data_IF_454689541958
#
_entry.id   IF_454689541958
#
_cell.length_a   1.000
_cell.length_b   1.000
_cell.length_c   1.000
_cell.angle_alpha   90.00
_cell.angle_beta   90.00
_cell.angle_gamma   90.00
#
_symmetry.space_group_name_H-M   'P 1'
#
loop_
_entity.id
_entity.type
_entity.pdbx_description
1 polymer ?
#
# COMPACT_ATOMS: atom_id res chain seq x y z
N UNK A 1 -19.52 -25.91 16.20
CA UNK A 1 -18.18 -25.79 16.48
C UNK A 1 -17.63 -24.72 15.79
N UNK A 2 -17.21 -23.60 15.76
CA UNK A 2 -16.51 -22.27 15.34
C UNK A 2 -15.98 -22.75 13.82
N UNK A 3 -16.34 -21.78 13.09
CA UNK A 3 -15.99 -21.62 11.12
C UNK A 3 -14.58 -21.17 11.45
N UNK A 4 -14.34 -20.45 12.13
CA UNK A 4 -12.61 -19.91 12.40
C UNK A 4 -12.00 -20.31 13.56
N UNK A 5 -10.38 -20.37 13.48
CA UNK A 5 -9.91 -20.47 14.37
C UNK A 5 -9.55 -19.26 15.62
N UNK A 6 -9.09 -20.26 16.97
CA UNK A 6 -8.77 -18.98 18.10
C UNK A 6 -7.47 -18.04 17.49
N UNK A 7 -6.88 -17.89 16.94
CA UNK A 7 -5.89 -17.22 16.43
C UNK A 7 -6.34 -16.30 15.34
N UNK A 8 -6.61 -16.51 13.98
CA UNK A 8 -7.47 -15.89 13.67
C UNK A 8 -8.46 -14.72 13.60
N UNK A 9 -9.18 -14.98 14.77
CA UNK A 9 -10.33 -14.60 15.37
C UNK A 9 -9.80 -13.28 16.03
N UNK A 10 -8.61 -13.68 16.92
CA UNK A 10 -8.03 -12.76 17.67
C UNK A 10 -7.35 -11.82 16.76
N UNK A 11 -6.58 -12.08 15.72
CA UNK A 11 -6.31 -10.85 14.30
C UNK A 11 -7.01 -10.48 13.96
N UNK A 12 -8.36 -10.31 13.36
CA UNK A 12 -9.01 -10.12 13.31
C UNK A 12 -10.15 -8.93 14.02
N UNK A 13 -9.95 -9.34 15.06
CA UNK A 13 -10.38 -8.42 16.16
C UNK A 13 -9.42 -7.45 16.22
N UNK A 14 -7.63 -7.57 16.56
CA UNK A 14 -7.45 -6.70 16.54
C UNK A 14 -7.01 -5.67 15.42
N UNK A 15 -7.47 -6.09 14.46
CA UNK A 15 -7.35 -4.84 13.51
C UNK A 15 -8.47 -4.15 12.96
N UNK A 16 -9.95 -4.55 13.47
CA UNK A 16 -10.88 -3.97 13.94
C UNK A 16 -11.04 -3.06 14.76
N UNK A 17 -10.09 -3.10 15.57
CA UNK A 17 -10.08 -2.42 17.17
C UNK A 17 -9.39 -1.04 16.97
N UNK A 18 -8.30 -1.28 15.85
CA UNK A 18 -7.24 -0.53 15.27
C UNK A 18 -7.79 0.41 14.62
N UNK A 19 -8.53 0.33 13.55
CA UNK A 19 -9.35 0.94 12.78
C UNK A 19 -10.39 2.08 13.70
N UNK A 20 -11.59 1.36 14.35
CA UNK A 20 -11.99 2.22 14.76
C UNK A 20 -11.46 3.18 16.08
N UNK A 21 -10.18 2.64 16.60
CA UNK A 21 -9.43 3.59 17.65
C UNK A 21 -8.98 4.68 16.38
N UNK A 22 -8.52 4.63 15.53
CA UNK A 22 -8.04 4.89 14.48
C UNK A 22 -9.26 6.22 13.96
N UNK A 23 -10.14 6.05 13.94
CA UNK A 23 -11.08 6.68 13.77
C UNK A 23 -12.07 7.72 14.37
N UNK A 24 -12.22 6.98 15.83
CA UNK A 24 -12.11 7.37 17.29
C UNK A 24 -11.15 8.94 17.66
N UNK A 25 -9.94 8.56 17.05
CA UNK A 25 -8.96 9.61 17.65
C UNK A 25 -9.26 11.06 16.36
N UNK A 26 -10.15 11.12 15.86
CA UNK A 26 -10.29 12.52 14.81
C UNK A 26 -11.36 13.17 15.48
N UNK A 27 -11.79 14.28 15.58
CA UNK A 27 -12.96 15.01 15.44
C UNK A 27 -13.94 14.73 13.92
N UNK A 28 -15.07 14.98 13.88
CA UNK A 28 -16.22 14.50 13.42
C UNK A 28 -16.32 15.51 11.85
N UNK A 29 -15.34 16.51 11.67
CA UNK A 29 -14.86 17.29 11.03
C UNK A 29 -14.04 16.27 10.27
N UNK A 30 -13.30 16.11 10.80
CA UNK A 30 -11.63 15.17 9.82
C UNK A 30 -12.18 13.73 9.44
N UNK A 31 -13.26 13.26 10.62
CA UNK A 31 -13.47 12.23 9.94
C UNK A 31 -14.11 12.06 8.69
N UNK A 32 -14.89 12.89 8.16
CA UNK A 32 -15.74 13.10 7.17
C UNK A 32 -14.74 14.19 6.08
N UNK A 33 -14.11 14.68 6.26
CA UNK A 33 -13.44 15.57 5.49
C UNK A 33 -12.51 14.21 4.21
N UNK A 34 -12.69 14.76 3.13
CA UNK A 34 -11.78 14.24 2.10
C UNK A 34 -10.38 14.79 1.87
N UNK A 35 -9.45 14.69 2.34
CA UNK A 35 -8.05 15.07 1.87
C UNK A 35 -7.22 14.95 0.69
N UNK A 36 -7.52 13.83 0.42
CA UNK A 36 -6.81 13.64 -1.30
C UNK A 36 -7.66 12.97 -2.18
N UNK A 37 -7.68 13.00 -3.28
CA UNK A 37 -8.89 13.39 -4.21
C UNK A 37 -8.92 11.91 -4.54
N UNK A 38 -7.84 11.37 -4.20
CA UNK A 38 -7.87 9.47 -4.70
C UNK A 38 -8.23 9.07 -3.28
N UNK A 39 -8.37 9.76 -2.48
CA UNK A 39 -8.65 8.99 -0.98
C UNK A 39 -10.10 9.27 -0.60
N UNK A 40 -10.34 8.03 0.02
CA UNK A 40 -12.40 8.36 0.55
C UNK A 40 -11.58 9.37 2.30
N UNK A 41 -12.75 9.85 2.77
CA UNK A 41 -13.04 10.22 4.17
C UNK A 41 -12.13 9.20 4.89
N UNK A 42 -11.47 8.98 6.24
CA UNK A 42 -10.89 8.32 6.96
C UNK A 42 -12.52 7.28 7.63
N UNK A 43 -13.51 8.20 7.86
CA UNK A 43 -14.48 7.33 8.44
C UNK A 43 -15.10 6.39 7.16
N UNK A 44 -14.96 6.64 6.15
CA UNK A 44 -15.55 5.70 4.88
C UNK A 44 -15.15 4.26 4.61
N UNK A 45 -13.43 4.59 5.13
CA UNK A 45 -13.02 3.45 5.57
C UNK A 45 -13.46 2.25 7.21
N UNK A 46 -13.69 3.01 7.70
CA UNK A 46 -14.14 2.80 9.07
C UNK A 46 -15.18 1.45 8.79
N UNK A 47 -16.42 2.41 8.27
CA UNK A 47 -17.47 1.80 7.56
C UNK A 47 -17.52 0.27 6.78
N UNK A 48 -16.74 0.76 5.74
CA UNK A 48 -16.67 -0.14 4.69
C UNK A 48 -16.13 -1.30 5.24
N UNK A 49 -15.07 -1.31 6.04
CA UNK A 49 -14.66 -2.78 6.45
C UNK A 49 -15.43 -3.05 7.22
N UNK A 50 -16.25 -2.86 8.17
CA UNK A 50 -17.13 -3.21 9.50
C UNK A 50 -18.71 -3.66 7.67
N UNK A 51 -19.18 -3.08 6.97
CA UNK A 51 -19.88 -3.36 6.02
C UNK A 51 -19.76 -4.77 5.33
N UNK A 52 -18.38 -4.47 5.08
CA UNK A 52 -17.91 -5.74 3.41
C UNK A 52 -17.90 -6.93 4.25
N UNK A 53 -17.33 -6.92 5.61
CA UNK A 53 -17.17 -8.66 6.40
C UNK A 53 -18.78 -8.80 6.61
N UNK A 54 -19.86 -7.72 7.23
CA UNK A 54 -21.24 -8.13 7.34
C UNK A 54 -21.76 -8.35 6.15
N UNK A 55 -21.71 -8.29 4.86
CA UNK A 55 -21.87 -8.22 3.55
C UNK A 55 -21.66 -9.81 3.01
N UNK A 56 -20.20 -10.61 3.41
CA UNK A 56 -19.78 -11.51 3.06
C UNK A 56 -20.73 -12.82 4.12
N UNK A 57 -20.66 -12.54 5.19
CA UNK A 57 -20.90 -13.29 5.90
C UNK A 57 -22.63 -13.64 6.27
N UNK A 58 -23.44 -12.52 5.87
CA UNK A 58 -24.92 -11.95 6.04
C UNK A 58 -25.19 -12.53 4.56
N UNK A 59 -25.44 -11.37 3.84
CA UNK A 59 -25.93 -11.53 2.50
C UNK A 59 -24.85 -12.40 1.53
N UNK A 60 -24.13 -12.36 1.31
CA UNK A 60 -23.38 -13.29 0.23
C UNK A 60 -23.77 -14.85 0.72
N UNK A 61 -23.22 -14.85 2.06
CA UNK A 61 -23.13 -16.47 2.47
C UNK A 61 -24.65 -16.69 2.90
N UNK A 62 -25.00 -16.22 3.63
CA UNK A 62 -26.59 -16.42 4.70
C UNK A 62 -27.90 -16.01 3.48
N UNK A 63 -28.10 -15.11 2.74
CA UNK A 63 -28.88 -14.89 1.89
C UNK A 63 -30.04 -13.80 2.34
N UNK A 64 -29.17 -13.16 3.94
CA UNK A 64 -29.82 -12.19 4.50
C UNK A 64 -29.02 -10.29 4.64
N UNK A 65 -29.53 -10.00 3.27
CA UNK A 65 -29.10 -8.51 3.09
C UNK A 65 -29.49 -7.51 4.64
N UNK A 66 -30.53 -7.61 5.02
CA UNK A 66 -31.50 -6.76 6.15
C UNK A 66 -30.37 -5.57 7.07
N UNK A 67 -29.05 -6.48 7.14
CA UNK A 67 -28.55 -5.40 7.83
C UNK A 67 -27.04 -4.68 6.74
N UNK A 68 -27.16 -4.84 5.39
CA UNK A 68 -26.45 -4.70 4.56
C UNK A 68 -27.26 -3.44 3.33
N UNK A 69 -28.38 -3.70 3.17
CA UNK A 69 -29.19 -3.69 1.87
C UNK A 69 -29.29 -1.68 1.86
N UNK A 70 -29.56 -1.33 2.80
CA UNK A 70 -29.46 0.08 3.50
C UNK A 70 -28.33 1.24 3.04
N UNK A 71 -27.08 0.34 2.94
CA UNK A 71 -25.93 0.88 3.17
C UNK A 71 -25.18 0.52 1.99
N UNK A 72 -25.50 -0.35 0.53
CA UNK A 72 -24.89 -0.30 -0.59
C UNK A 72 -24.65 0.70 -1.26
N UNK A 73 -25.59 1.63 -1.51
CA UNK A 73 -24.99 2.99 -1.79
C UNK A 73 -23.79 3.94 -1.26
N UNK A 74 -23.16 3.69 -0.29
CA UNK A 74 -22.52 4.55 0.57
C UNK A 74 -21.06 3.41 0.20
N UNK A 75 -21.31 2.36 0.82
CA UNK A 75 -20.05 1.27 1.41
C UNK A 75 -19.51 0.52 -0.46
N UNK A 76 -20.08 0.20 -1.15
CA UNK A 76 -19.42 -0.45 -2.40
C UNK A 76 -19.09 1.31 -3.12
N UNK A 77 -17.63 0.87 -3.64
CA UNK A 77 -17.05 1.83 -3.77
C UNK A 77 -17.69 2.48 -5.37
N UNK A 78 -17.99 1.35 -6.15
CA UNK A 78 -18.84 1.80 -7.42
C UNK A 78 -19.81 2.66 -7.33
N UNK A 79 -20.86 2.67 -6.40
CA UNK A 79 -21.73 3.30 -6.06
C UNK A 79 -22.30 4.66 -5.76
N UNK A 80 -21.23 5.63 -5.24
CA UNK A 80 -21.19 6.72 -4.65
C UNK A 80 -19.26 7.05 -4.95
N UNK A 81 -19.26 8.27 -5.72
CA UNK A 81 -17.80 9.12 -5.62
C UNK A 81 -17.51 9.68 -4.91
N UNK A 82 -16.00 9.87 -4.87
CA UNK A 82 -14.90 9.58 -3.68
C UNK A 82 -15.73 10.96 -3.00
N UNK A 83 -15.64 12.29 -3.59
CA UNK A 83 -16.26 13.24 -3.03
C UNK A 83 -17.40 13.35 -2.34
N UNK A 84 -18.11 12.75 -2.80
CA UNK A 84 -20.04 12.45 -1.75
C UNK A 84 -20.01 11.99 -0.62
N UNK A 85 -18.81 10.88 -0.31
CA UNK A 85 -19.19 10.00 0.27
C UNK A 85 -18.60 10.48 2.34
N UNK A 86 -18.26 11.73 1.89
CA UNK A 86 -17.69 12.26 3.76
C UNK A 86 -19.17 12.71 3.54
N UNK A 87 -19.74 13.87 2.88
CA UNK A 87 -21.34 14.44 2.99
C UNK A 87 -22.80 13.25 3.45
N UNK A 88 -22.07 11.61 3.09
CA UNK A 88 -23.10 10.97 3.24
C UNK A 88 -23.02 10.05 4.77
N UNK A 89 -21.85 10.23 5.15
CA UNK A 89 -21.12 9.27 6.53
C UNK A 89 -22.44 10.19 7.50
N UNK A 90 -22.73 9.06 8.74
CA UNK A 90 -23.43 9.91 9.90
C UNK A 90 -22.38 10.70 10.73
N UNK A 91 -22.83 11.11 11.70
CA UNK A 91 -21.94 11.57 12.57
C UNK A 91 -21.09 10.41 13.70
N UNK A 92 -19.76 10.84 13.39
CA UNK A 92 -18.27 9.83 13.86
C UNK A 92 -19.16 8.90 15.18
N UNK A 93 -19.70 9.82 16.07
CA UNK A 93 -19.89 8.66 17.30
C UNK A 93 -20.64 7.84 17.02
N UNK A 94 -21.31 8.02 16.54
CA UNK A 94 -23.17 6.94 15.94
C UNK A 94 -22.28 6.05 14.80
N UNK A 95 -21.48 6.58 14.01
CA UNK A 95 -21.06 5.83 13.07
C UNK A 95 -20.19 4.61 13.33
N UNK A 96 -19.51 5.19 14.33
CA UNK A 96 -17.97 3.89 14.89
C UNK A 96 -18.72 3.03 16.08
N UNK A 97 -19.90 3.52 16.73
CA UNK A 97 -20.97 2.52 17.11
C UNK A 97 -21.67 1.35 16.60
N UNK A 98 -22.30 1.59 15.50
CA UNK A 98 -22.67 0.80 14.44
C UNK A 98 -21.79 0.24 13.93
N UNK A 99 -20.51 0.67 13.83
CA UNK A 99 -19.69 -0.39 13.56
C UNK A 99 -19.25 -1.60 14.42
N UNK A 100 -18.86 -1.24 15.61
CA UNK A 100 -18.62 -1.83 16.71
C UNK A 100 -19.65 -3.17 17.05
N UNK A 101 -20.79 -2.36 16.97
CA UNK A 101 -22.02 -3.29 16.88
C UNK A 101 -21.90 -4.31 15.95
N UNK A 102 -22.17 -4.42 14.53
CA UNK A 102 -21.90 -5.07 13.39
C UNK A 102 -20.34 -5.87 13.89
N UNK A 103 -19.33 -5.54 13.70
CA UNK A 103 -18.12 -6.52 14.23
C UNK A 103 -18.81 -7.39 15.25
N UNK A 104 -19.27 -7.57 16.19
CA UNK A 104 -19.72 -7.83 17.66
C UNK A 104 -20.90 -8.92 17.05
N UNK A 105 -21.78 -8.58 15.93
CA UNK A 105 -22.69 -9.98 15.63
C UNK A 105 -22.33 -10.47 14.67
N UNK A 106 -21.04 -10.20 13.88
CA UNK A 106 -20.03 -10.72 12.80
C UNK A 106 -19.14 -11.82 13.84
N UNK A 107 -18.92 -11.53 15.11
CA UNK A 107 -18.18 -12.30 15.84
C UNK A 107 -18.90 -13.73 16.61
N UNK A 108 -20.06 -13.25 16.70
CA UNK A 108 -21.03 -14.07 17.20
C UNK A 108 -21.29 -15.23 16.44
N UNK A 109 -21.65 -14.82 14.93
CA UNK A 109 -22.00 -15.69 13.49
C UNK A 109 -20.10 -16.15 13.04
N UNK A 110 -19.14 -16.01 13.44
CA UNK A 110 -18.27 -17.05 13.26
C UNK A 110 -17.85 -17.88 14.78
N UNK A 111 -18.34 -17.72 16.12
CA UNK A 111 -18.27 -18.74 16.88
C UNK A 111 -19.25 -19.84 16.87
N UNK A 112 -20.39 -18.95 16.73
CA UNK A 112 -21.82 -20.19 16.80
C UNK A 112 -22.57 -19.60 15.40
N UNK A 113 -21.85 -20.49 14.57
CA UNK A 113 -22.42 -20.44 13.24
C UNK A 113 -23.82 -21.12 13.11
N UNK A 114 -24.37 -20.99 11.94
CA UNK A 114 -25.33 -21.80 11.68
C UNK A 114 -25.22 -22.89 10.57
N UNK A 115 -25.66 -24.03 10.45
CA UNK A 115 -25.16 -24.89 9.30
C UNK A 115 -25.33 -24.52 8.63
N UNK A 116 -25.80 -23.59 7.55
CA UNK A 116 -25.47 -23.15 6.01
C UNK A 116 -24.14 -22.67 6.40
N UNK A 117 -24.04 -21.70 6.95
CA UNK A 117 -22.44 -21.07 6.85
C UNK A 117 -21.28 -22.03 7.40
N UNK A 118 -21.26 -23.24 8.14
CA UNK A 118 -20.81 -24.58 8.31
C UNK A 118 -20.26 -25.25 6.98
N UNK A 119 -21.43 -24.90 6.01
CA UNK A 119 -21.01 -25.80 5.00
C UNK A 119 -20.64 -24.87 3.59
N UNK A 120 -20.06 -23.82 3.51
CA UNK A 120 -19.78 -22.91 2.93
C UNK A 120 -18.01 -23.19 2.62
N UNK A 121 -17.92 -23.40 0.89
CA UNK A 121 -16.52 -23.07 0.80
C UNK A 121 -15.46 -21.92 1.69
N UNK A 122 -16.15 -21.26 1.36
CA UNK A 122 -15.41 -19.67 1.73
C UNK A 122 -15.12 -19.87 3.58
N UNK A 123 -15.85 -20.59 4.24
CA UNK A 123 -15.52 -20.42 5.59
C UNK A 123 -14.85 -22.01 6.12
N UNK A 124 -14.22 -22.94 5.07
CA UNK A 124 -13.34 -23.81 5.40
C UNK A 124 -11.94 -23.23 5.43
N UNK A 125 -11.18 -24.02 6.39
CA UNK A 125 -9.63 -23.54 6.74
C UNK A 125 -9.59 -21.98 7.34
N UNK A 126 -10.34 -21.29 7.84
CA UNK A 126 -10.18 -19.64 8.16
C UNK A 126 -10.42 -18.61 6.81
N UNK A 127 -10.79 -19.75 5.60
CA UNK A 127 -10.14 -18.73 4.38
C UNK A 127 -11.07 -16.84 4.36
N UNK A 128 -12.43 -17.49 4.73
CA UNK A 128 -13.13 -15.69 4.55
C UNK A 128 -12.86 -15.14 5.87
N UNK A 129 -11.83 -15.29 7.03
CA UNK A 129 -11.38 -14.21 7.65
C UNK A 129 -10.20 -14.06 7.82
N UNK A 130 -9.31 -14.72 6.99
CA UNK A 130 -8.00 -14.48 6.61
C UNK A 130 -8.08 -13.82 5.24
N UNK A 131 -9.51 -13.62 4.21
CA UNK A 131 -9.22 -12.80 3.54
C UNK A 131 -10.02 -11.17 3.86
N UNK A 132 -10.97 -10.96 5.34
CA UNK A 132 -11.06 -10.09 5.69
C UNK A 132 -10.13 -9.67 6.26
N UNK A 133 -9.51 -10.14 6.86
CA UNK A 133 -8.24 -9.58 7.66
C UNK A 133 -7.29 -8.43 7.09
N UNK A 134 -7.04 -9.72 5.75
CA UNK A 134 -5.77 -8.97 4.75
C UNK A 134 -6.73 -7.70 4.25
N UNK A 135 -8.01 -7.87 3.90
CA UNK A 135 -8.72 -6.54 3.03
C UNK A 135 -9.08 -5.22 4.50
N UNK A 136 -9.22 -5.30 5.67
CA UNK A 136 -9.25 -4.28 6.77
C UNK A 136 -7.65 -3.83 6.68
N UNK A 137 -6.34 -4.78 6.69
CA UNK A 137 -5.27 -4.54 6.51
C UNK A 137 -4.62 -3.68 5.62
N UNK A 138 -5.33 -3.70 4.52
CA UNK A 138 -4.95 -2.61 3.68
C UNK A 138 -5.78 -1.62 3.74
N UNK A 139 -6.88 -1.69 4.13
CA UNK A 139 -7.72 0.29 4.33
C UNK A 139 -7.26 0.77 5.90
N UNK A 140 -6.61 -0.29 6.60
CA UNK A 140 -6.01 0.48 7.37
C UNK A 140 -4.53 1.43 6.90
N UNK A 141 -3.66 0.51 6.27
CA UNK A 141 -2.90 1.02 5.51
C UNK A 141 -3.47 2.70 4.93
N UNK A 142 -4.62 2.46 3.81
CA UNK A 142 -4.91 3.75 3.25
C UNK A 142 -5.30 5.50 4.35
N UNK A 143 -5.82 4.14 5.63
CA UNK A 143 -5.87 5.46 6.45
C UNK A 143 -4.88 6.08 6.96
N UNK A 144 -4.07 5.30 7.01
CA UNK A 144 -2.28 5.78 7.41
C UNK A 144 -2.17 6.72 5.70
N UNK A 145 -2.30 6.54 4.73
CA UNK A 145 -2.27 7.90 3.69
C UNK A 145 -3.24 8.90 3.71
N UNK A 146 -4.69 8.69 4.48
CA UNK A 146 -5.44 9.66 4.43
C UNK A 146 -5.12 10.83 5.61
N UNK A 147 -4.08 10.30 7.20
CA UNK A 147 -3.56 10.38 8.08
C UNK A 147 -2.50 11.72 7.74
N UNK A 148 -1.54 11.05 6.75
CA UNK A 148 -0.53 11.97 6.32
C UNK A 148 -1.44 12.53 5.52
N UNK A 149 -1.85 12.65 4.70
CA UNK A 149 -2.53 13.87 3.85
C UNK A 149 -3.14 15.23 4.33
N UNK A 150 -4.26 14.88 5.32
CA UNK A 150 -4.26 15.97 6.66
C UNK A 150 -3.39 16.36 6.94
N UNK A 151 -2.46 15.94 7.84
CA UNK A 151 -1.04 16.58 8.08
C UNK A 151 -0.14 17.37 7.10
N UNK A 152 -0.39 16.91 5.77
CA UNK A 152 0.26 17.94 4.81
C UNK A 152 -0.70 19.08 4.67
N UNK A 153 -2.15 18.91 4.81
CA UNK A 153 -2.74 20.47 4.90
C UNK A 153 -2.89 21.44 6.19
N UNK A 154 -1.80 20.79 7.24
CA UNK A 154 -1.82 21.79 8.71
C UNK A 154 -0.46 22.41 8.27
N UNK A 155 0.06 23.97 8.68
CA UNK A 155 0.65 24.89 8.84
C UNK A 155 2.08 24.00 9.76
N UNK A 156 3.08 24.39 9.07
CA UNK A 156 4.90 23.42 9.77
C UNK A 156 5.48 24.02 9.66
N UNK A 157 5.10 26.07 10.02
CA UNK A 157 5.51 26.80 9.80
C UNK A 157 6.62 27.61 11.05
N UNK A 158 6.69 26.94 12.14
CA UNK A 158 7.22 26.18 13.07
C UNK A 158 8.34 25.15 13.56
N UNK A 159 8.57 24.38 12.22
CA UNK A 159 9.04 23.48 12.57
C UNK A 159 10.54 23.91 12.36
N UNK A 160 11.85 23.40 13.28
CA UNK A 160 12.73 23.58 13.44
C UNK A 160 13.38 22.42 12.73
N UNK A 161 14.46 21.99 12.01
CA UNK A 161 15.31 20.87 11.50
C UNK A 161 16.72 21.67 12.48
N UNK A 162 17.18 20.32 12.94
CA UNK A 162 17.90 20.10 13.83
C UNK A 162 19.55 20.03 12.63
N UNK A 163 19.31 18.83 12.56
CA UNK A 163 19.48 17.33 11.67
C UNK A 163 19.62 17.85 9.90
N UNK A 164 20.00 18.60 9.23
CA UNK A 164 20.36 19.40 7.80
C UNK A 164 20.71 17.98 6.77
N UNK A 165 19.65 17.40 6.21
CA UNK A 165 19.84 16.33 4.97
C UNK A 165 20.98 17.05 4.34
N UNK A 166 21.67 15.75 3.67
CA UNK A 166 23.10 15.76 3.31
C UNK A 166 22.95 15.38 1.78
N UNK A 167 23.37 15.37 0.85
CA UNK A 167 23.02 14.55 -0.24
C UNK A 167 24.03 13.85 -0.73
N UNK A 168 24.01 12.65 -1.13
CA UNK A 168 24.72 11.31 -1.32
C UNK A 168 24.67 10.81 -2.71
N UNK A 169 25.56 9.91 -3.11
CA UNK A 169 25.18 9.14 -4.59
C UNK A 169 24.90 7.80 -3.97
N UNK A 170 24.34 7.13 -4.32
CA UNK A 170 23.75 5.89 -3.95
C UNK A 170 25.04 5.23 -3.20
N UNK A 171 24.84 3.86 -2.29
CA UNK A 171 26.21 3.43 -2.05
C UNK A 171 26.33 2.18 -2.80
N UNK A 172 27.32 1.64 -2.59
CA UNK A 172 27.52 0.52 -3.51
C UNK A 172 27.74 -0.99 -3.04
N UNK A 173 26.93 -1.08 -1.78
CA UNK A 173 26.36 -2.25 -0.96
C UNK A 173 25.39 -3.07 -2.20
N UNK A 174 25.80 -4.08 -2.51
CA UNK A 174 24.85 -5.06 -3.87
C UNK A 174 25.37 -6.04 -3.26
N UNK A 175 23.78 -6.66 -3.22
CA UNK A 175 24.00 -8.47 -3.29
C UNK A 175 23.72 -9.04 -4.42
N UNK A 176 24.23 -9.87 -4.47
CA UNK A 176 24.29 -10.64 -5.76
C UNK A 176 23.13 -11.86 -6.10
N UNK A 177 22.24 -11.82 -6.71
CA UNK A 177 21.38 -12.90 -6.80
C UNK A 177 22.08 -14.15 -7.98
N UNK A 178 22.04 -14.91 -7.92
CA UNK A 178 22.89 -15.98 -9.06
C UNK A 178 21.66 -16.45 -10.23
N UNK A 179 22.01 -16.38 -11.71
CA UNK A 179 21.37 -17.48 -12.17
C UNK A 179 20.97 -18.87 -11.51
N UNK A 180 19.75 -18.85 -11.51
CA UNK A 180 18.58 -20.09 -11.62
C UNK A 180 17.69 -19.65 -11.66
N UNK A 181 16.69 -21.08 -11.45
CA UNK A 181 15.41 -21.40 -11.52
C UNK A 181 14.82 -21.19 -10.21
N UNK A 182 13.88 -20.38 -10.00
CA UNK A 182 13.18 -19.85 -8.65
C UNK A 182 11.53 -20.06 -8.45
N UNK A 183 11.39 -20.78 -7.23
CA UNK A 183 10.05 -20.72 -6.77
C UNK A 183 9.62 -19.20 -6.63
N UNK A 184 8.55 -18.67 -7.02
CA UNK A 184 7.64 -17.46 -6.92
C UNK A 184 6.07 -18.21 -6.54
N UNK A 185 5.10 -16.77 -6.02
CA UNK A 185 3.98 -17.14 -5.93
C UNK A 185 3.77 -17.81 -4.39
N UNK A 186 2.51 -17.94 -3.78
CA UNK A 186 2.33 -18.62 -2.75
C UNK A 186 1.92 -19.98 -3.07
N UNK A 187 2.15 -20.65 -1.99
CA UNK A 187 1.40 -22.40 -1.96
C UNK A 187 1.37 -22.67 -0.31
N UNK A 188 1.38 -21.27 0.61
CA UNK A 188 1.07 -21.98 2.02
C UNK A 188 -0.11 -22.13 2.75
N UNK A 189 -1.19 -22.01 2.00
CA UNK A 189 -3.04 -22.25 2.41
C UNK A 189 -3.27 -21.41 2.14
N UNK A 190 -4.42 -20.42 2.61
CA UNK A 190 -5.27 -19.57 2.36
C UNK A 190 -4.76 -17.92 2.43
N UNK A 191 -3.72 -17.65 2.96
CA UNK A 191 -3.18 -16.23 3.30
C UNK A 191 -3.03 -15.43 2.24
N UNK A 192 -2.67 -16.05 0.93
CA UNK A 192 -2.80 -15.38 -0.52
C UNK A 192 -3.84 -14.61 -1.08
N UNK A 193 -3.57 -13.60 -1.45
CA UNK A 193 -4.83 -13.39 -2.21
C UNK A 193 -4.74 -13.82 -4.32
N UNK A 194 -5.59 -13.83 -4.64
CA UNK A 194 -6.29 -14.78 -6.25
C UNK A 194 -4.19 -14.19 -6.89
N UNK A 195 -4.21 -12.97 -6.41
CA UNK A 195 -2.88 -12.40 -7.93
C UNK A 195 -1.41 -13.29 -7.71
N UNK A 196 -1.74 -13.97 -6.17
CA UNK A 196 -0.38 -14.60 -5.68
C UNK A 196 -0.25 -15.82 -5.83
N UNK A 197 -1.35 -16.89 -6.61
CA UNK A 197 -1.72 -18.08 -7.09
C UNK A 197 -1.77 -18.07 -8.38
N UNK A 198 -1.23 -19.17 -9.08
CA UNK A 198 -0.57 -20.37 -8.37
C UNK A 198 0.72 -19.86 -8.48
N UNK A 199 1.51 -20.69 -8.05
CA UNK A 199 2.88 -20.97 -7.63
C UNK A 199 3.93 -21.03 -8.76
N UNK A 200 4.79 -20.80 -9.41
CA UNK A 200 5.36 -20.89 -10.66
C UNK A 200 7.02 -21.07 -10.17
N UNK A 201 7.33 -21.44 -11.63
CA UNK A 201 8.97 -21.27 -11.46
C UNK A 201 9.81 -20.38 -12.30
N UNK A 202 10.35 -19.56 -12.22
CA UNK A 202 11.48 -18.43 -12.99
C UNK A 202 12.48 -18.61 -13.55
N UNK A 203 13.13 -18.39 -14.37
CA UNK A 203 14.63 -18.42 -14.31
C UNK A 203 15.00 -16.81 -14.38
N UNK A 204 15.61 -16.59 -13.25
CA UNK A 204 16.42 -15.33 -13.04
C UNK A 204 18.09 -15.46 -13.50
N UNK A 205 18.03 -14.90 -14.34
CA UNK A 205 19.54 -14.21 -15.08
C UNK A 205 20.46 -13.56 -13.78
N UNK A 206 21.74 -13.81 -13.39
CA UNK A 206 22.78 -13.10 -11.67
C UNK A 206 22.51 -12.16 -12.42
N UNK A 207 22.38 -10.68 -11.15
CA UNK A 207 22.17 -9.84 -11.40
C UNK A 207 22.64 -8.84 -9.66
N UNK A 208 22.77 -7.80 -9.53
CA UNK A 208 23.20 -7.12 -8.67
C UNK A 208 21.84 -6.10 -7.98
N UNK A 209 21.48 -6.45 -6.77
CA UNK A 209 20.20 -5.78 -6.24
C UNK A 209 21.29 -4.76 -4.83
N UNK A 210 20.49 -3.53 -5.22
CA UNK A 210 20.99 -2.59 -3.91
C UNK A 210 20.77 -3.39 -2.71
N UNK A 211 21.41 -3.45 -1.30
CA UNK A 211 20.59 -3.78 -0.05
C UNK A 211 19.97 -3.41 0.14
N UNK A 212 19.77 -1.63 0.09
CA UNK A 212 18.34 -1.01 0.85
C UNK A 212 18.19 -0.69 0.06
N UNK A 213 16.97 0.28 -0.21
CA UNK A 213 16.14 0.82 -0.89
C UNK A 213 17.15 2.83 -0.74
N UNK A 214 16.70 3.12 -1.99
CA UNK A 214 17.09 4.49 -2.34
C UNK A 214 16.51 5.32 -1.28
N UNK A 215 18.15 6.36 -0.76
CA UNK A 215 17.76 6.74 0.84
C UNK A 215 17.13 8.43 0.69
N UNK A 216 16.88 9.38 1.31
CA UNK A 216 16.27 10.46 1.09
C UNK A 216 17.58 10.85 0.66
N UNK A 217 18.96 10.73 1.32
CA UNK A 217 20.20 11.31 1.22
C UNK A 217 20.28 11.25 -0.90
N UNK A 218 20.36 9.72 -1.12
CA UNK A 218 20.35 9.86 -2.72
C UNK A 218 19.24 10.69 -3.64
N UNK A 219 18.16 10.90 -3.01
CA UNK A 219 16.98 11.69 -3.27
C UNK A 219 17.11 13.23 -3.60
N UNK A 220 18.28 13.79 -2.55
CA UNK A 220 18.57 14.75 -2.56
C UNK A 220 19.56 15.31 -3.22
N UNK A 221 20.64 14.79 -3.62
CA UNK A 221 21.53 14.45 -4.82
C UNK A 221 20.50 14.67 -6.09
N UNK A 222 19.63 14.21 -6.36
CA UNK A 222 18.80 13.87 -7.66
C UNK A 222 18.24 15.27 -7.39
N UNK A 223 17.68 15.81 -6.44
CA UNK A 223 16.67 17.35 -6.71
C UNK A 223 18.13 18.16 -6.68
N UNK A 224 19.01 18.45 -6.01
CA UNK A 224 20.34 18.94 -6.27
C UNK A 224 20.91 19.69 -7.43
N UNK A 225 20.76 18.07 -8.14
CA UNK A 225 21.31 18.21 -9.59
C UNK A 225 20.30 18.58 -10.62
N UNK A 226 19.24 19.36 -10.15
CA UNK A 226 17.69 19.74 -11.46
C UNK A 226 17.26 18.53 -11.66
N UNK A 227 17.13 16.79 -11.26
CA UNK A 227 16.46 16.39 -11.96
C UNK A 227 15.17 16.12 -12.04
N UNK A 228 14.72 17.37 -11.38
CA UNK A 228 13.30 17.76 -11.44
C UNK A 228 12.96 18.60 -12.52
N UNK A 229 13.70 19.27 -13.38
CA UNK A 229 14.22 20.06 -14.36
C UNK A 229 14.64 19.72 -15.33
N UNK A 230 15.44 18.21 -15.46
CA UNK A 230 15.72 18.04 -16.89
C UNK A 230 14.65 17.16 -17.23
N UNK A 231 14.48 17.81 -18.46
CA UNK A 231 13.45 17.08 -19.12
C UNK A 231 13.89 15.56 -19.73
N UNK A 232 15.01 15.62 -20.40
CA UNK A 232 15.61 14.28 -20.94
C UNK A 232 15.78 12.79 -20.15
N UNK A 233 15.68 12.79 -18.92
CA UNK A 233 15.83 11.83 -18.03
C UNK A 233 14.32 11.41 -17.37
N UNK A 234 13.18 11.99 -18.06
CA UNK A 234 11.77 11.39 -17.87
C UNK A 234 11.46 10.64 -19.31
N UNK A 235 10.30 9.83 -19.02
CA UNK A 235 9.59 9.46 -20.20
C UNK A 235 9.09 10.74 -20.34
N UNK A 236 8.54 10.78 -21.87
CA UNK A 236 7.35 11.43 -22.15
C UNK A 236 5.50 11.89 -21.47
N UNK A 237 5.25 11.19 -21.02
CA UNK A 237 4.48 11.12 -19.79
C UNK A 237 4.51 11.01 -18.82
N UNK A 238 5.71 10.89 -18.11
CA UNK A 238 6.36 11.12 -17.12
C UNK A 238 6.65 12.47 -17.09
N UNK A 239 7.02 13.53 -17.85
CA UNK A 239 7.53 14.98 -17.97
C UNK A 239 6.32 15.85 -17.95
N UNK A 240 5.07 15.24 -18.71
CA UNK A 240 4.06 16.27 -18.86
C UNK A 240 3.35 15.85 -17.62
N UNK A 241 3.36 14.58 -17.10
CA UNK A 241 2.40 14.47 -15.29
C UNK A 241 3.26 15.49 -14.51
N UNK A 242 4.88 15.80 -14.13
CA UNK A 242 5.39 16.17 -13.58
C UNK A 242 5.28 17.83 -13.79
N UNK A 243 5.09 17.83 -15.02
CA UNK A 243 4.45 19.57 -15.67
C UNK A 243 3.10 20.12 -15.22
N UNK A 244 2.38 19.16 -15.88
CA UNK A 244 0.64 19.05 -15.05
C UNK A 244 0.34 19.65 -13.87
N UNK A 245 1.43 18.98 -13.31
CA UNK A 245 0.99 18.24 -11.78
C UNK A 245 2.52 19.62 -10.55
N UNK A 246 2.90 20.24 -11.20
CA UNK A 246 4.39 21.03 -11.04
C UNK A 246 5.31 20.91 -9.50
N UNK A 247 5.60 19.68 -9.93
CA UNK A 247 6.35 18.51 -8.69
C UNK A 247 8.22 19.10 -8.49
N UNK A 248 8.11 19.13 -7.66
CA UNK A 248 9.86 19.17 -7.47
C UNK A 248 10.22 19.01 -6.74
N UNK A 249 9.64 17.93 -5.86
CA UNK A 249 10.02 17.09 -4.85
C UNK A 249 8.98 15.73 -4.51
N UNK A 250 9.34 14.72 -3.52
CA UNK A 250 8.51 13.92 -3.31
C UNK A 250 7.73 13.92 -2.25
N UNK A 251 6.40 13.55 -2.59
CA UNK A 251 4.86 13.69 -1.60
C UNK A 251 4.56 14.52 -0.31
N UNK A 252 5.27 13.66 0.41
CA UNK A 252 5.94 14.02 1.99
C UNK A 252 6.58 15.51 2.26
N UNK A 253 7.66 15.76 1.17
CA UNK A 253 8.74 16.48 1.21
C UNK A 253 8.20 18.02 1.48
N UNK A 254 8.58 18.37 2.65
CA UNK A 254 8.45 20.41 2.35
C UNK A 254 9.70 20.88 2.94
N UNK A 255 9.61 22.12 2.69
CA UNK A 255 10.70 23.17 3.30
C UNK A 255 10.35 24.27 4.65
N UNK A 256 11.25 23.93 5.58
CA UNK A 256 11.00 25.11 6.27
C UNK A 256 11.54 26.65 5.83
N UNK A 257 11.12 27.93 6.68
CA UNK A 257 11.46 29.08 6.27
C UNK A 257 12.82 29.46 5.99
N UNK A 258 13.89 28.43 6.54
CA UNK A 258 15.00 28.49 6.13
C UNK A 258 15.80 27.85 4.89
N UNK A 259 14.61 27.19 4.15
CA UNK A 259 15.00 26.31 2.80
C UNK A 259 15.28 25.16 3.34
N UNK A 260 15.28 24.42 4.79
CA UNK A 260 15.65 23.28 4.82
C UNK A 260 14.51 22.12 4.50
N UNK A 261 14.71 20.72 4.41
CA UNK A 261 13.69 19.93 4.12
C UNK A 261 13.46 19.22 5.20
N UNK A 262 12.14 19.13 5.44
CA UNK A 262 11.68 17.90 6.39
C UNK A 262 10.38 17.31 5.75
N UNK A 263 10.18 16.05 6.56
CA UNK A 263 9.06 14.79 6.06
C UNK A 263 7.59 15.30 6.61
N UNK A 264 6.55 14.49 6.42
CA UNK A 264 5.38 14.58 7.14
C UNK A 264 5.00 13.36 7.45
N UNK A 265 4.61 13.02 8.31
CA UNK A 265 3.56 11.48 8.73
C UNK A 265 2.42 11.53 9.34
N UNK A 266 2.05 10.56 9.14
CA UNK A 266 0.58 10.34 10.39
C UNK A 266 0.70 11.46 11.52
N UNK A 267 2.25 11.34 12.50
CA UNK A 267 2.30 12.23 13.13
C UNK A 267 2.90 13.88 13.15
N UNK A 268 2.93 14.09 11.73
CA UNK A 268 2.89 15.85 11.85
C UNK A 268 4.26 15.32 11.31
N UNK A 269 5.26 16.89 11.38
CA UNK A 269 6.15 16.74 10.82
C UNK A 269 7.62 16.65 11.51
N UNK A 270 8.68 15.79 10.85
CA UNK A 270 9.22 15.37 11.47
C UNK A 270 11.12 15.78 10.45
N UNK A 271 12.11 15.53 11.28
CA UNK A 271 13.42 15.60 10.22
C UNK A 271 13.51 14.21 9.17
N UNK A 272 13.97 14.78 8.15
CA UNK A 272 14.40 13.60 7.31
C UNK A 272 15.45 12.47 7.57
N UNK A 273 15.69 11.43 8.04
CA UNK A 273 16.40 10.77 8.20
C UNK A 273 17.42 10.48 7.26
N UNK A 274 18.82 10.41 6.67
CA UNK A 274 19.75 10.52 5.97
C UNK A 274 19.67 8.95 4.69
N UNK A 275 19.80 8.09 6.31
CA UNK A 275 19.96 6.94 5.60
C UNK A 275 18.23 5.86 5.40
N UNK A 276 17.36 6.37 5.78
CA UNK A 276 16.03 6.16 5.60
C UNK A 276 15.43 5.97 4.09
N UNK A 277 14.42 4.56 3.52
CA UNK A 277 14.33 5.31 2.64
C UNK A 277 13.45 6.63 2.10
N UNK A 278 13.78 6.76 0.72
CA UNK A 278 12.55 7.74 -0.01
C UNK A 278 11.29 7.21 -0.16
N UNK A 279 10.44 8.31 0.35
CA UNK A 279 8.93 8.22 0.58
C UNK A 279 8.02 8.91 -0.45
N UNK A 280 6.88 8.31 -1.27
CA UNK A 280 5.96 9.27 -1.64
C UNK A 280 6.21 9.81 -3.25
N UNK A 281 7.21 8.74 -3.50
CA UNK A 281 7.90 8.72 -4.90
C UNK A 281 6.86 8.19 -6.07
N UNK A 282 6.41 8.67 -7.31
CA UNK A 282 5.51 7.87 -8.41
C UNK A 282 6.28 7.02 -9.09
N UNK A 283 5.95 6.47 -10.13
CA UNK A 283 6.64 5.35 -10.72
C UNK A 283 7.47 6.21 -11.94
N UNK A 284 7.09 6.98 -12.30
CA UNK A 284 8.07 8.53 -13.13
C UNK A 284 9.32 9.07 -12.82
N UNK A 285 9.07 9.05 -11.35
CA UNK A 285 9.83 9.92 -10.52
C UNK A 285 11.03 8.66 -10.16
N UNK A 286 10.64 7.88 -10.06
CA UNK A 286 11.66 6.57 -9.46
C UNK A 286 12.59 6.35 -11.12
N UNK A 287 11.83 6.18 -12.10
CA UNK A 287 12.76 5.96 -13.91
C UNK A 287 13.12 7.06 -14.00
N UNK A 288 13.14 8.53 -13.77
CA UNK A 288 13.63 9.56 -13.51
C UNK A 288 14.81 9.83 -12.86
N UNK A 289 15.05 9.37 -11.63
CA UNK A 289 15.87 8.94 -10.94
C UNK A 289 17.24 7.72 -11.64
N UNK A 290 16.48 6.78 -12.07
CA UNK A 290 17.48 5.91 -12.96
C UNK A 290 17.50 6.13 -13.58
N UNK A 291 17.39 7.15 -14.69
CA UNK A 291 18.00 7.88 -15.60
C UNK A 291 18.97 8.72 -15.69
N UNK A 292 18.75 9.71 -14.61
CA UNK A 292 20.02 10.94 -13.71
C UNK A 292 21.04 9.33 -13.52
N UNK A 293 21.12 9.06 -12.69
CA UNK A 293 22.01 7.65 -12.45
C UNK A 293 22.73 7.64 -13.45
N UNK A 294 22.20 7.17 -14.77
CA UNK A 294 22.76 6.59 -15.32
C UNK A 294 24.00 7.89 -16.13
N UNK A 295 23.60 9.20 -16.02
CA UNK A 295 24.37 10.57 -16.34
C UNK A 295 25.53 10.51 -15.28
N UNK A 296 25.47 9.98 -14.05
CA UNK A 296 26.99 10.13 -13.07
C UNK A 296 27.51 9.62 -12.95
N UNK A 297 27.72 8.61 -13.86
CA UNK A 297 29.30 8.14 -14.06
C UNK A 297 28.81 6.13 -14.17
N UNK A 298 29.81 5.50 -14.73
CA UNK A 298 29.52 3.99 -15.35
C UNK A 298 29.24 2.99 -14.14
N UNK A 299 29.22 3.31 -12.69
CA UNK A 299 28.84 2.62 -11.67
C UNK A 299 27.58 2.27 -11.58
N UNK A 300 26.53 2.78 -12.45
CA UNK A 300 24.88 3.06 -12.38
C UNK A 300 24.61 2.73 -13.88
N UNK A 301 26.06 2.44 -15.49
CA UNK A 301 25.12 2.40 -16.52
C UNK A 301 24.21 1.67 -16.60
N UNK A 302 24.04 0.51 -15.99
CA UNK A 302 22.77 -0.72 -15.87
C UNK A 302 21.62 -0.47 -14.80
N UNK A 303 22.36 0.95 -14.37
CA UNK A 303 20.83 0.73 -13.22
C UNK A 303 19.35 0.58 -13.97
N UNK A 304 18.51 0.10 -12.77
CA UNK A 304 17.21 0.24 -13.45
C UNK A 304 16.31 -0.46 -12.35
N UNK A 305 14.37 0.03 -12.20
CA UNK A 305 14.22 -1.13 -11.28
C UNK A 305 14.82 -2.95 -11.51
N UNK A 306 14.15 -3.51 -10.59
CA UNK A 306 14.15 -4.48 -10.36
C UNK A 306 12.58 -4.77 -10.89
N UNK A 307 12.32 -6.73 -11.57
CA UNK A 307 11.68 -7.40 -12.02
C UNK A 307 10.93 -7.44 -10.53
N UNK A 308 9.65 -7.42 -10.51
CA UNK A 308 8.85 -8.23 -8.96
C UNK A 308 9.49 -9.57 -8.64
N UNK A 309 9.71 -10.71 -9.61
CA UNK A 309 10.12 -11.81 -9.15
C UNK A 309 11.53 -12.00 -8.72
N UNK A 310 12.59 -10.73 -9.35
CA UNK A 310 13.86 -10.28 -8.57
C UNK A 310 13.78 -10.02 -6.97
N UNK A 311 12.79 -9.08 -6.63
CA UNK A 311 12.15 -8.94 -5.57
C UNK A 311 11.80 -9.75 -4.37
N UNK A 312 10.80 -10.52 -4.99
CA UNK A 312 10.14 -11.63 -4.44
C UNK A 312 11.41 -12.62 -4.13
N UNK A 313 12.43 -13.28 -5.17
CA UNK A 313 13.38 -14.03 -4.86
C UNK A 313 14.24 -13.94 -3.56
N UNK A 314 14.72 -12.47 -3.83
CA UNK A 314 15.82 -11.48 -2.96
C UNK A 314 15.28 -11.88 -1.45
N UNK A 315 14.08 -11.12 -1.33
CA UNK A 315 13.13 -10.82 0.03
C UNK A 315 12.97 -12.59 1.06
N UNK A 316 12.35 -13.79 0.33
CA UNK A 316 12.57 -15.22 0.14
C UNK A 316 13.89 -15.35 0.72
N UNK A 317 14.83 -15.36 0.37
CA UNK A 317 16.10 -15.44 0.84
C UNK A 317 16.71 -14.77 1.75
N UNK A 318 15.87 -13.45 2.55
CA UNK A 318 16.28 -12.63 4.02
C UNK A 318 17.93 -11.84 4.09
N UNK A 319 17.88 -11.66 2.85
CA UNK A 319 19.35 -10.71 2.28
C UNK A 319 18.96 -9.13 2.22
N UNK A 320 17.80 -8.61 1.92
CA UNK A 320 17.29 -7.35 1.99
C UNK A 320 17.11 -6.64 2.85
N UNK A 321 18.35 -5.27 3.31
CA UNK A 321 17.96 -4.47 3.91
C UNK A 321 17.20 -3.62 3.50
N UNK A 322 15.98 -3.02 5.06
CA UNK A 322 15.28 -2.38 4.94
C UNK A 322 13.72 -2.13 4.05
N UNK A 323 13.81 -3.62 3.76
CA UNK A 323 12.54 -3.94 3.41
C UNK A 323 11.12 -3.86 5.02
N UNK A 324 9.94 -3.03 4.08
CA UNK A 324 8.93 -2.56 4.79
C UNK A 324 8.84 -1.37 4.83
N UNK A 325 9.59 -0.45 4.89
CA UNK A 325 10.12 1.08 5.02
C UNK A 325 9.75 1.72 3.91
N UNK A 326 9.30 1.29 3.07
CA UNK A 326 8.34 1.44 1.53
C UNK A 326 7.89 0.41 0.27
N UNK A 327 6.86 1.05 0.13
CA UNK A 327 6.70 -0.14 -1.10
C UNK A 327 7.29 0.68 -2.52
N UNK A 328 8.40 -0.83 -2.70
CA UNK A 328 8.92 -0.25 -3.76
C UNK A 328 8.92 -0.68 -5.05
N UNK A 329 8.78 0.16 -6.41
CA UNK A 329 8.32 0.08 -7.65
C UNK A 329 9.30 -0.85 -8.29
N UNK A 330 8.46 -1.78 -9.01
CA UNK A 330 8.92 -2.80 -10.11
C UNK A 330 8.49 -2.40 -11.19
N UNK A 331 10.14 -2.81 -11.97
CA UNK A 331 10.05 -2.39 -13.84
C UNK A 331 8.87 -3.20 -14.50
N UNK A 332 7.98 -3.93 -14.17
CA UNK A 332 7.22 -4.81 -14.37
C UNK A 332 5.62 -4.32 -13.94
N UNK A 333 4.80 -4.36 -15.47
CA UNK A 333 3.06 -4.01 -14.91
C UNK A 333 2.62 -5.58 -13.93
N UNK A 334 1.71 -4.54 -13.51
CA UNK A 334 0.62 -5.79 -12.41
C UNK A 334 0.00 -6.40 -13.59
N UNK A 335 0.34 -8.07 -13.91
CA UNK A 335 -0.15 -8.92 -14.30
C UNK A 335 -0.45 -10.33 -13.90
N UNK A 336 -1.64 -11.48 -14.46
CA UNK A 336 -2.19 -12.21 -14.07
C UNK A 336 -0.62 -13.08 -13.79
N UNK A 337 -0.34 -14.04 -13.11
CA UNK A 337 -0.12 -15.30 -13.10
C UNK A 337 -0.34 -16.77 -13.94
N UNK A 338 -0.02 -17.09 -14.99
CA UNK A 338 0.05 -18.36 -15.65
C UNK A 338 -0.69 -19.28 -14.70
N UNK A 339 -1.80 -19.16 -15.29
CA UNK A 339 -2.91 -20.36 -14.41
C UNK A 339 -3.54 -19.67 -13.76
N UNK A 340 -3.72 -18.30 -13.45
CA UNK A 340 -4.56 -17.50 -12.58
C UNK A 340 -6.02 -17.46 -12.88
N UNK A 341 -6.81 -17.56 -11.81
CA UNK A 341 -7.88 -17.84 -11.71
C UNK A 341 -8.44 -17.00 -10.49
N UNK A 342 -9.74 -16.02 -10.35
CA UNK A 342 -10.02 -14.90 -9.58
C UNK A 342 -10.97 -15.62 -8.51
N UNK A 343 -10.67 -15.30 -7.37
CA UNK A 343 -11.12 -16.20 -6.01
C UNK A 343 -10.74 -15.08 -4.98
N UNK A 344 -11.48 -14.76 -3.92
CA UNK A 344 -13.12 -15.31 -4.10
C UNK A 344 -14.27 -14.27 -4.99
N UNK A 345 -13.43 -13.31 -4.82
CA UNK A 345 -14.05 -12.07 -5.56
C UNK A 345 -13.38 -11.67 -7.42
N UNK A 346 -14.00 -11.45 -8.37
CA UNK A 346 -13.48 -11.78 -9.57
C UNK A 346 -13.31 -9.86 -9.44
N UNK A 347 -13.44 -9.09 -9.02
CA UNK A 347 -13.01 -7.88 -9.42
C UNK A 347 -12.28 -7.22 -8.50
N UNK A 348 -11.35 -7.95 -7.48
CA UNK A 348 -9.99 -7.56 -6.50
C UNK A 348 -9.06 -7.94 -7.41
N UNK A 349 -8.45 -8.58 -8.32
CA UNK A 349 -7.09 -8.21 -9.09
C UNK A 349 -7.38 -8.61 -10.61
N UNK A 350 -8.59 -8.99 -10.92
CA UNK A 350 -7.96 -8.61 -12.74
C UNK A 350 -8.46 -7.69 -13.23
N UNK A 351 -9.99 -6.98 -12.71
CA UNK A 351 -9.83 -5.29 -13.70
C UNK A 351 -7.97 -4.41 -13.57
N UNK A 352 -7.33 -4.92 -12.82
CA UNK A 352 -6.05 -4.39 -12.51
C UNK A 352 -4.94 -4.53 -13.96
N UNK A 353 -5.32 -5.93 -14.17
CA UNK A 353 -4.65 -6.57 -15.19
C UNK A 353 -4.41 -5.84 -16.33
N UNK A 354 -4.42 -4.14 -16.56
CA UNK A 354 -4.88 -3.46 -17.59
C UNK A 354 -3.68 -2.99 -18.65
N UNK A 355 -2.87 -3.45 -17.93
CA UNK A 355 -1.47 -2.83 -18.74
C UNK A 355 -0.82 -1.20 -17.82
N UNK A 356 -1.57 -0.66 -17.29
CA UNK A 356 -1.59 0.68 -16.51
C UNK A 356 -1.42 0.74 -15.29
N UNK A 357 -1.49 -0.44 -14.50
CA UNK A 357 -0.48 -0.48 -13.13
C UNK A 357 0.44 -1.35 -13.04
N UNK A 358 1.08 -0.94 -12.11
CA UNK A 358 2.80 -0.99 -11.80
C UNK A 358 2.64 -2.15 -10.57
N UNK A 359 3.65 -2.93 -10.56
CA UNK A 359 3.75 -3.60 -9.33
C UNK A 359 4.55 -3.08 -8.24
N UNK A 360 4.08 -2.97 -7.18
CA UNK A 360 5.00 -3.01 -5.60
C UNK A 360 5.27 -3.90 -5.29
N UNK A 361 6.11 -4.08 -4.70
CA UNK A 361 6.95 -5.10 -3.54
C UNK A 361 7.57 -4.44 -2.21
N UNK A 362 7.32 -5.54 -1.27
CA UNK A 362 8.00 -5.21 0.03
C UNK A 362 7.16 -4.96 1.66
N UNK A 363 6.46 -3.82 1.58
CA UNK A 363 5.21 -3.27 2.43
C UNK A 363 6.14 -2.18 2.89
N UNK A 364 5.34 -1.00 3.31
CA UNK A 364 5.60 0.62 4.41
C UNK A 364 5.65 0.20 5.95
N UNK A 365 5.98 0.74 6.73
CA UNK A 365 5.60 0.64 7.84
C UNK A 365 4.33 0.84 8.85
N UNK A 366 3.50 1.00 7.69
CA UNK A 366 1.70 0.80 7.99
C UNK A 366 1.04 -0.30 7.74
N UNK A 367 1.96 -1.24 6.95
CA UNK A 367 1.71 -2.27 6.25
C UNK A 367 1.31 -3.59 7.20
N UNK A 368 0.33 -3.77 7.55
CA UNK A 368 0.03 -5.29 8.99
C UNK A 368 0.84 -6.34 8.41
N UNK A 369 1.19 -6.93 9.50
CA UNK A 369 1.68 -8.89 9.64
C UNK A 369 0.83 -9.42 7.99
N UNK A 370 -0.59 -9.75 8.46
CA UNK A 370 -1.45 -9.93 7.28
C UNK A 370 -1.29 -9.97 6.23
N UNK A 371 -0.85 -8.93 5.46
CA UNK A 371 -0.41 -8.64 4.27
C UNK A 371 1.50 -8.22 3.94
N UNK A 372 2.33 -8.52 5.06
CA UNK A 372 3.61 -8.96 4.68
C UNK A 372 4.16 -10.22 4.26
N UNK A 373 4.16 -10.51 2.75
CA UNK A 373 5.15 -11.14 2.53
C UNK A 373 5.52 -11.05 1.57
N UNK A 374 6.41 -12.26 1.05
CA UNK A 374 7.42 -11.76 -0.24
C UNK A 374 6.71 -11.74 -1.50
N UNK A 375 5.50 -13.27 -1.86
CA UNK A 375 4.44 -12.88 -2.59
C UNK A 375 3.15 -11.85 -2.72
N UNK A 376 3.40 -11.28 -1.76
CA UNK A 376 2.15 -10.29 -1.76
C UNK A 376 2.59 -9.16 -2.96
N UNK A 377 1.81 -8.88 -3.61
CA UNK A 377 1.51 -7.89 -4.79
C UNK A 377 0.85 -6.70 -4.63
N UNK A 378 1.08 -5.21 -4.54
CA UNK A 378 0.56 -4.15 -4.46
C UNK A 378 0.50 -3.58 -5.84
N UNK A 379 -0.29 -2.43 -6.18
CA UNK A 379 -0.22 -2.02 -7.64
C UNK A 379 -0.84 -1.04 -7.92
N UNK A 380 -0.26 0.10 -8.09
CA UNK A 380 -0.79 1.66 -8.48
C UNK A 380 -0.73 2.05 -10.30
N UNK A 381 -2.01 2.90 -10.53
CA UNK A 381 -1.36 3.91 -11.66
C UNK A 381 0.35 4.79 -11.42
N UNK A 382 1.08 4.53 -12.35
CA UNK A 382 2.16 5.28 -12.24
C UNK A 382 2.58 6.59 -12.10
N UNK A 383 1.26 7.61 -11.50
CA UNK A 383 1.46 8.79 -11.23
C UNK A 383 1.35 8.65 -9.63
N UNK A 384 1.20 7.84 -9.03
CA UNK A 384 -0.03 7.73 -7.51
C UNK A 384 1.58 8.29 -6.51
N UNK A 385 1.82 8.80 -5.59
CA UNK A 385 2.78 9.57 -5.12
C UNK A 385 2.24 9.79 -3.48
N UNK A 386 0.35 9.52 -3.38
CA UNK A 386 0.54 9.69 -1.81
C UNK A 386 0.29 8.14 -0.61
N UNK A 387 0.74 7.18 -1.70
CA UNK A 387 1.18 5.85 -0.95
C UNK A 387 2.52 5.91 -0.49
N UNK A 388 2.63 4.99 0.16
CA UNK A 388 4.29 5.27 0.77
C UNK A 388 5.11 4.50 0.12
N UNK A 389 5.52 4.58 -1.25
CA UNK A 389 6.04 4.25 -2.25
C UNK A 389 7.47 4.39 -2.22
N UNK A 390 8.86 4.28 -2.63
CA UNK A 390 9.98 4.46 -2.82
C UNK A 390 10.67 3.02 -4.09
N UNK A 391 11.87 2.98 -4.19
CA UNK A 391 12.40 2.28 -5.27
C UNK A 391 13.52 1.55 -4.65
N UNK A 392 13.96 0.39 -5.02
CA UNK A 392 15.32 0.26 -5.19
C UNK A 392 15.92 -0.09 -6.34
N UNK A 393 17.24 -0.04 -6.45
CA UNK A 393 18.23 -0.59 -7.92
C UNK A 393 18.43 -2.17 -8.10
N UNK A 394 18.29 -2.37 -9.39
CA UNK A 394 18.69 -3.38 -9.58
C UNK A 394 20.03 -3.35 -11.04
N UNK A 395 20.87 -3.98 -10.97
CA UNK A 395 22.65 -3.59 -11.90
C UNK A 395 23.27 -4.96 -12.92
#
# INVERSE_FOLDING_TARGET
MSIISAATLAELQAIQSLINQTGRQLNDHDYRQQYHVDLSPLGWHVGHCAFLETFWLRETLLGDDSATSAHHELYFPENLPKPQRGPALPEQQAHIDWCEQLQEENRELLLDPPDRLRTQPLTQNDYLARFLLQHHAQHYETMAMVLTQRQLKTSHDNFHVNNRLRASLPAQDKLKLETGNYRIGYDQGVDAFDNEVPPQTVTIQAFMLGVHPISNANWLAFIEDGGYQQSHIWSADGWQWRCDNNIQQPEQWLKNTEGDWFGVSTNGAHELTTDSAVSGINYYEANAFINWLHETGNDFSHARLPHEYELEVAQQQGCLGGSGQVWEWCANTFHPYEGFSPFPYENYSKPWFDGKHYTLRGGSPYTQAAVQRPSFRNFYNPDKRHIFSGLRLAL
#
